data_IF_029576685172
#
_entry.id   IF_029576685172
#
_cell.length_a   1.000
_cell.length_b   1.000
_cell.length_c   1.000
_cell.angle_alpha   90.00
_cell.angle_beta   90.00
_cell.angle_gamma   90.00
#
_symmetry.space_group_name_H-M   'P 1'
#
loop_
_entity.id
_entity.type
_entity.pdbx_description
1 polymer ?
#
# COMPACT_ATOMS: atom_id res chain seq x y z
N UNK A 1 -8.09 -21.44 -19.58
CA UNK A 1 -7.45 -20.83 -18.64
C UNK A 1 -8.02 -21.33 -17.72
N UNK A 2 -6.97 -21.90 -16.58
CA UNK A 2 -7.37 -22.57 -14.75
C UNK A 2 -7.37 -21.59 -14.27
N UNK A 3 -8.76 -21.20 -13.31
CA UNK A 3 -8.85 -20.58 -12.56
C UNK A 3 -8.37 -21.00 -10.88
N UNK A 4 -7.83 -20.79 -11.00
CA UNK A 4 -7.56 -21.22 -9.12
C UNK A 4 -8.92 -20.54 -8.27
N UNK A 5 -9.25 -21.68 -7.79
CA UNK A 5 -10.36 -21.23 -6.50
C UNK A 5 -9.88 -21.27 -5.08
N UNK A 6 -9.59 -20.25 -4.07
CA UNK A 6 -9.96 -20.04 -3.07
C UNK A 6 -10.55 -21.12 -2.24
N UNK A 7 -11.70 -21.33 -2.64
CA UNK A 7 -12.55 -22.04 -2.08
C UNK A 7 -12.47 -23.82 -1.99
N UNK A 8 -12.05 -24.19 -3.35
CA UNK A 8 -11.37 -25.41 -3.77
C UNK A 8 -10.56 -25.25 -3.22
N UNK A 9 -9.29 -24.62 -2.81
CA UNK A 9 -7.84 -24.94 -1.85
C UNK A 9 -8.30 -25.29 -0.90
N UNK A 10 -9.32 -24.52 -0.47
CA UNK A 10 -9.75 -24.21 1.15
C UNK A 10 -10.19 -25.35 1.87
N UNK A 11 -11.12 -26.14 1.24
CA UNK A 11 -11.78 -27.34 0.90
C UNK A 11 -10.94 -28.51 1.19
N UNK A 12 -9.87 -28.04 0.26
CA UNK A 12 -8.53 -29.71 0.13
C UNK A 12 -7.75 -29.95 1.19
N UNK A 13 -7.18 -28.12 1.83
CA UNK A 13 -6.47 -28.25 2.76
C UNK A 13 -7.18 -28.94 4.05
N UNK A 14 -8.64 -28.67 4.35
CA UNK A 14 -9.39 -29.18 5.16
C UNK A 14 -9.29 -30.49 5.37
N UNK A 15 -9.71 -31.61 4.24
CA UNK A 15 -9.96 -32.45 4.09
C UNK A 15 -8.58 -33.29 4.52
N UNK A 16 -7.13 -32.85 3.60
CA UNK A 16 -6.21 -33.35 4.10
C UNK A 16 -5.56 -33.50 5.18
N UNK A 17 -5.82 -32.32 5.97
CA UNK A 17 -5.60 -31.99 7.54
C UNK A 17 -6.11 -32.92 8.17
N UNK A 18 -7.75 -33.00 8.02
CA UNK A 18 -8.28 -33.68 8.58
C UNK A 18 -7.67 -35.87 8.16
N UNK A 19 -7.17 -35.62 7.15
CA UNK A 19 -6.83 -37.19 6.82
C UNK A 19 -5.62 -37.47 7.94
N UNK A 20 -5.19 -36.47 8.78
CA UNK A 20 -3.53 -36.71 9.37
C UNK A 20 -3.71 -36.59 10.41
N UNK A 21 -5.12 -36.32 10.73
CA UNK A 21 -5.37 -35.91 12.14
C UNK A 21 -5.17 -34.73 13.09
N UNK A 22 -4.36 -33.38 12.01
CA UNK A 22 -4.23 -31.86 12.91
C UNK A 22 -5.44 -31.51 12.56
N UNK A 23 -4.63 -31.05 14.01
CA UNK A 23 -5.98 -29.09 14.28
C UNK A 23 -5.21 -28.30 13.49
N UNK A 24 -6.16 -27.64 13.33
CA UNK A 24 -5.92 -25.90 12.83
C UNK A 24 -4.52 -25.57 12.94
N UNK A 25 -4.58 -25.67 14.80
CA UNK A 25 -3.46 -25.15 15.68
C UNK A 25 -2.13 -25.92 14.98
N UNK A 26 -2.06 -27.26 14.83
CA UNK A 26 -0.95 -27.88 14.53
C UNK A 26 -0.43 -27.50 13.62
N UNK A 27 -1.32 -27.50 12.52
CA UNK A 27 -0.86 -27.30 11.32
C UNK A 27 -0.37 -25.47 10.97
N UNK A 28 -1.35 -24.67 11.65
CA UNK A 28 -0.54 -23.16 12.04
C UNK A 28 0.93 -23.38 12.64
N UNK A 29 0.97 -24.23 14.04
CA UNK A 29 2.56 -24.23 14.07
C UNK A 29 3.73 -24.94 13.17
N UNK A 30 3.41 -26.32 12.29
CA UNK A 30 4.16 -26.37 11.71
C UNK A 30 4.89 -25.78 10.75
N UNK A 31 3.92 -24.40 10.46
CA UNK A 31 4.14 -23.51 9.47
C UNK A 31 4.55 -22.30 9.51
N UNK A 32 4.51 -21.90 10.91
CA UNK A 32 5.15 -20.34 12.47
C UNK A 32 3.90 -19.31 11.74
N UNK A 33 2.34 -19.96 11.57
CA UNK A 33 1.33 -18.46 11.22
C UNK A 33 0.17 -18.79 12.55
N UNK A 34 -0.05 -17.91 12.25
CA UNK A 34 -1.43 -17.96 13.29
C UNK A 34 -2.47 -19.26 12.84
N UNK A 35 -3.20 -19.68 14.10
CA UNK A 35 -4.80 -20.32 13.40
C UNK A 35 -5.61 -19.87 13.16
N UNK A 36 -5.59 -18.56 12.93
CA UNK A 36 -6.90 -17.69 12.22
C UNK A 36 -6.14 -17.31 10.63
N UNK A 37 -4.58 -17.71 10.69
CA UNK A 37 -4.66 -17.99 9.04
C UNK A 37 -4.98 -18.40 8.52
N UNK A 38 -4.93 -20.09 9.13
CA UNK A 38 -5.25 -21.33 8.51
C UNK A 38 -6.69 -21.89 8.63
N UNK A 39 -7.18 -21.29 9.51
CA UNK A 39 -8.89 -20.60 9.42
C UNK A 39 -9.35 -20.51 8.19
N UNK A 40 -8.74 -18.80 7.81
CA UNK A 40 -9.07 -18.18 7.02
C UNK A 40 -8.81 -18.67 5.28
N UNK A 41 -7.30 -19.85 5.34
CA UNK A 41 -7.48 -20.62 4.25
C UNK A 41 -8.49 -21.55 3.91
N UNK A 42 -8.73 -22.22 4.86
CA UNK A 42 -9.47 -23.53 5.05
C UNK A 42 -11.31 -23.09 4.72
N UNK A 43 -11.53 -21.80 5.10
CA UNK A 43 -12.72 -20.98 4.41
C UNK A 43 -12.52 -20.26 3.16
N UNK A 44 -11.71 -20.81 2.62
CA UNK A 44 -11.52 -20.00 1.21
C UNK A 44 -11.29 -18.30 1.13
N UNK A 45 -11.27 -17.42 2.38
CA UNK A 45 -11.45 -16.17 2.44
C UNK A 45 -9.81 -15.50 2.14
N UNK A 46 -8.60 -16.57 2.06
CA UNK A 46 -7.55 -15.84 1.41
C UNK A 46 -6.59 -17.31 1.00
N UNK A 47 -5.36 -16.89 0.11
CA UNK A 47 -4.72 -17.73 0.53
C UNK A 47 -3.26 -17.85 0.77
N UNK A 48 -2.71 -18.75 1.18
CA UNK A 48 -1.45 -18.68 1.72
C UNK A 48 -0.18 -17.52 0.65
N UNK A 49 0.81 -17.37 1.31
CA UNK A 49 1.70 -16.69 0.49
C UNK A 49 2.56 -17.62 -0.26
N UNK A 50 2.91 -17.81 -1.33
CA UNK A 50 3.73 -18.78 -2.57
C UNK A 50 4.68 -19.26 -1.36
N UNK A 51 5.71 -18.84 -0.72
CA UNK A 51 6.77 -19.39 -0.06
C UNK A 51 5.95 -20.40 0.88
N UNK A 52 4.72 -20.14 1.08
CA UNK A 52 4.09 -21.39 2.56
C UNK A 52 4.02 -22.37 1.29
N UNK A 53 3.42 -22.20 0.20
CA UNK A 53 2.69 -23.54 -0.53
C UNK A 53 3.81 -24.97 -0.43
N UNK A 54 5.36 -24.75 -0.81
CA UNK A 54 5.86 -25.93 -0.80
C UNK A 54 5.49 -26.72 1.00
N UNK A 55 6.01 -25.98 1.94
CA UNK A 55 5.92 -26.39 3.36
C UNK A 55 4.28 -27.12 3.17
N UNK A 56 3.32 -26.89 3.27
CA UNK A 56 2.20 -27.19 3.16
C UNK A 56 1.81 -27.99 2.15
N UNK A 57 2.62 -28.14 1.30
CA UNK A 57 2.45 -28.89 0.29
C UNK A 57 3.31 -30.57 0.72
N UNK A 58 4.27 -30.59 1.30
CA UNK A 58 5.37 -31.23 2.56
C UNK A 58 4.56 -31.48 3.48
N UNK A 59 3.74 -30.85 4.17
CA UNK A 59 3.15 -31.42 5.56
C UNK A 59 1.91 -32.31 5.07
N UNK A 60 1.18 -32.51 4.10
CA UNK A 60 0.04 -32.72 3.46
C UNK A 60 0.56 -33.83 2.66
N UNK A 61 1.55 -33.69 2.45
CA UNK A 61 1.98 -34.85 1.53
C UNK A 61 1.41 -35.30 -0.22
N UNK A 62 1.24 -33.67 -0.72
CA UNK A 62 0.85 -33.66 -2.01
C UNK A 62 1.65 -32.70 -2.73
N UNK A 63 1.62 -32.88 -3.99
CA UNK A 63 2.24 -31.96 -4.89
C UNK A 63 1.84 -30.74 -4.83
N UNK A 64 2.37 -29.38 -5.05
CA UNK A 64 2.32 -28.04 -5.36
C UNK A 64 1.23 -27.69 -6.09
N UNK A 65 1.10 -28.62 -7.09
CA UNK A 65 0.12 -28.67 -8.00
C UNK A 65 -1.22 -28.98 -7.58
N UNK A 66 -1.65 -30.12 -6.92
CA UNK A 66 -2.69 -31.06 -6.25
C UNK A 66 -3.44 -30.06 -5.25
N UNK A 67 -2.53 -28.86 -4.50
CA UNK A 67 -2.85 -28.58 -3.34
C UNK A 67 -3.58 -27.13 -4.05
N UNK A 68 -2.75 -26.42 -5.70
CA UNK A 68 -3.57 -25.57 -6.11
C UNK A 68 -4.81 -25.68 -6.81
N UNK A 69 -5.00 -26.88 -7.09
CA UNK A 69 -6.10 -27.53 -8.14
C UNK A 69 -7.51 -27.76 -7.14
N UNK A 70 -7.14 -28.02 -5.86
CA UNK A 70 -7.83 -28.30 -4.49
C UNK A 70 -8.47 -30.00 -5.13
N UNK A 71 -7.51 -30.69 -5.80
CA UNK A 71 -7.56 -32.30 -5.68
C UNK A 71 -6.66 -33.23 -6.23
N UNK A 72 -6.42 -34.38 -5.84
CA UNK A 72 -5.44 -35.53 -6.22
C UNK A 72 -5.43 -35.70 -7.54
N UNK A 73 -4.14 -35.47 -8.19
CA UNK A 73 -3.80 -36.23 -8.76
C UNK A 73 -3.27 -37.83 -9.70
N UNK A 74 -4.33 -38.40 -10.52
CA UNK A 74 -3.87 -39.69 -10.31
C UNK A 74 -2.89 -39.74 -11.97
N UNK A 75 -1.86 -40.42 -11.30
CA UNK A 75 -0.67 -39.91 -11.80
C UNK A 75 -0.44 -40.66 -13.34
N UNK A 76 -1.57 -41.28 -13.45
CA UNK A 76 -1.65 -41.42 -15.03
C UNK A 76 -1.94 -40.86 -16.43
N UNK A 77 -1.64 -39.20 -15.89
CA UNK A 77 -2.67 -38.12 -16.96
C UNK A 77 -1.23 -37.61 -17.16
N UNK A 78 -0.59 -37.33 -17.80
CA UNK A 78 0.69 -36.59 -18.34
C UNK A 78 0.02 -35.15 -18.08
N UNK A 79 0.85 -34.53 -17.07
CA UNK A 79 0.49 -33.16 -16.71
C UNK A 79 0.89 -32.33 -18.11
N UNK A 80 0.01 -31.63 -18.57
CA UNK A 80 1.18 -30.58 -19.49
C UNK A 80 1.72 -29.38 -18.65
N UNK A 81 3.45 -29.53 -19.52
CA UNK A 81 4.00 -28.57 -18.59
C UNK A 81 3.49 -26.93 -18.42
N UNK A 82 2.77 -26.56 -19.52
CA UNK A 82 2.03 -25.42 -19.65
C UNK A 82 0.68 -25.11 -18.72
N UNK A 83 0.21 -25.88 -18.39
CA UNK A 83 -0.48 -26.28 -16.93
C UNK A 83 0.07 -25.78 -15.92
N UNK A 84 1.05 -26.84 -15.46
CA UNK A 84 1.77 -26.30 -14.62
C UNK A 84 2.66 -24.57 -14.42
N UNK A 85 2.65 -23.98 -15.30
CA UNK A 85 2.80 -22.43 -15.77
C UNK A 85 2.08 -21.47 -15.11
N UNK A 86 0.88 -22.20 -15.77
CA UNK A 86 -0.62 -21.34 -15.51
C UNK A 86 -0.43 -21.22 -14.14
N UNK A 87 -0.46 -22.22 -13.48
CA UNK A 87 -0.97 -22.83 -12.00
C UNK A 87 -0.50 -21.80 -11.39
N UNK A 88 1.11 -21.52 -11.63
CA UNK A 88 2.12 -21.21 -10.91
C UNK A 88 2.32 -19.20 -11.27
N UNK A 89 2.01 -19.24 -12.34
CA UNK A 89 1.61 -17.82 -12.81
C UNK A 89 0.03 -17.07 -12.11
N UNK A 90 -0.51 -18.28 -11.69
CA UNK A 90 -1.60 -17.35 -11.55
C UNK A 90 -1.67 -17.78 -10.11
N UNK A 91 -1.11 -18.29 -9.26
CA UNK A 91 -0.78 -18.46 -7.64
C UNK A 91 -0.37 -17.14 -7.38
N UNK A 92 0.96 -16.67 -8.45
CA UNK A 92 1.81 -15.57 -7.94
C UNK A 92 1.29 -14.22 -8.64
N UNK A 93 0.43 -14.31 -9.09
CA UNK A 93 -0.97 -13.30 -9.46
C UNK A 93 -1.62 -12.76 -8.34
N UNK A 94 -2.44 -13.59 -7.56
CA UNK A 94 -2.85 -13.41 -6.12
C UNK A 94 -2.55 -13.17 -5.54
N UNK A 95 -1.07 -13.60 -4.88
CA UNK A 95 -0.38 -13.11 -3.73
C UNK A 95 0.08 -11.70 -4.04
N UNK A 96 0.14 -11.33 -5.26
CA UNK A 96 0.80 -10.08 -5.35
C UNK A 96 -0.56 -9.08 -5.41
N UNK A 97 -1.79 -9.60 -5.71
CA UNK A 97 -2.53 -8.79 -5.62
C UNK A 97 -2.94 -8.12 -4.28
N UNK A 98 -3.08 -9.35 -3.54
CA UNK A 98 -3.57 -9.95 -2.14
C UNK A 98 -2.47 -8.65 -1.25
N UNK A 99 -1.07 -8.41 -1.52
CA UNK A 99 -0.16 -7.90 -0.99
C UNK A 99 -0.12 -6.36 -1.12
N UNK A 100 -0.49 -6.25 -2.65
CA UNK A 100 -1.04 -4.83 -3.08
C UNK A 100 -2.59 -4.12 -2.46
N UNK A 101 -3.55 -5.02 -2.02
CA UNK A 101 -4.63 -4.69 -1.76
C UNK A 101 -4.61 -4.25 -0.49
N UNK A 102 -3.95 -4.98 0.10
CA UNK A 102 -3.34 -4.93 2.11
C UNK A 102 -2.68 -3.81 2.04
N UNK A 103 -1.84 -3.05 1.42
CA UNK A 103 -0.82 -2.30 1.47
C UNK A 103 -1.77 -0.88 1.16
N UNK A 104 -2.12 -1.04 0.23
CA UNK A 104 -3.25 0.11 0.38
C UNK A 104 -4.61 0.45 1.01
N UNK A 105 -5.16 -0.48 1.65
CA UNK A 105 -5.99 -0.45 2.97
C UNK A 105 -5.16 0.27 4.30
N UNK A 106 -3.88 -0.01 4.38
CA UNK A 106 -3.10 0.71 5.51
C UNK A 106 -2.93 2.39 5.08
N UNK A 107 -2.86 2.24 3.97
CA UNK A 107 -2.42 4.14 3.63
C UNK A 107 -4.11 4.89 3.72
N UNK A 108 -4.64 3.81 3.32
CA UNK A 108 -6.52 4.63 3.30
C UNK A 108 -6.57 4.68 4.64
N UNK A 109 -6.50 3.78 5.46
CA UNK A 109 -6.34 4.11 6.67
C UNK A 109 -5.51 5.40 7.40
N UNK A 110 -4.62 4.94 7.24
CA UNK A 110 -3.78 6.37 7.39
C UNK A 110 -3.93 7.88 6.95
N UNK A 111 -4.59 7.37 5.62
CA UNK A 111 -5.21 9.06 5.62
C UNK A 111 -6.48 9.59 6.26
N UNK A 112 -7.10 8.62 6.74
CA UNK A 112 -8.47 9.11 7.42
C UNK A 112 -8.06 9.16 8.66
N UNK A 113 -6.95 8.45 9.30
CA UNK A 113 -6.60 9.19 10.53
C UNK A 113 -5.65 10.13 10.97
N UNK A 114 -5.02 10.92 9.88
CA UNK A 114 -4.51 12.67 9.53
C UNK A 114 -5.91 13.23 9.07
N UNK A 115 -6.55 12.83 8.29
CA UNK A 115 -7.90 13.70 7.94
C UNK A 115 -8.68 14.24 9.69
N UNK A 116 -9.06 13.11 10.39
CA UNK A 116 -9.62 13.30 11.32
C UNK A 116 -8.79 14.05 12.34
N UNK A 117 -7.37 14.24 12.53
CA UNK A 117 -6.40 14.84 13.09
C UNK A 117 -6.66 16.36 12.76
N UNK A 118 -6.44 16.75 11.55
CA UNK A 118 -6.23 17.82 10.99
C UNK A 118 -7.89 18.91 11.26
N UNK A 119 -8.97 18.06 11.20
CA UNK A 119 -9.96 18.09 11.80
C UNK A 119 -10.09 18.56 13.09
N UNK A 120 -9.50 18.17 14.20
CA UNK A 120 -9.58 18.52 15.26
C UNK A 120 -8.59 19.76 15.47
N UNK A 121 -7.28 20.01 15.00
CA UNK A 121 -6.78 21.01 14.77
C UNK A 121 -7.10 21.80 14.14
N UNK A 122 -7.63 22.25 13.38
CA UNK A 122 -9.10 23.28 12.81
C UNK A 122 -9.43 23.87 13.64
N UNK A 123 -10.54 22.88 14.48
CA UNK A 123 -11.47 23.00 15.42
C UNK A 123 -10.62 24.04 16.31
N UNK A 124 -9.40 23.53 17.29
CA UNK A 124 -8.80 23.96 17.94
C UNK A 124 -8.43 25.25 17.59
N UNK A 125 -8.01 25.80 16.19
CA UNK A 125 -7.93 27.12 15.96
C UNK A 125 -8.86 27.81 15.59
N UNK A 126 -9.84 27.35 15.65
CA UNK A 126 -11.13 28.48 15.36
C UNK A 126 -11.33 29.00 16.79
N UNK A 127 -11.21 27.85 17.67
CA UNK A 127 -11.69 27.75 19.47
C UNK A 127 -10.81 28.92 20.08
N UNK A 128 -9.21 28.82 19.78
CA UNK A 128 -8.98 29.58 20.69
C UNK A 128 -8.88 31.24 20.10
N UNK A 129 -10.21 31.50 19.48
CA UNK A 129 -10.21 33.10 19.52
C UNK A 129 -9.24 34.31 18.57
N UNK A 130 -7.84 33.93 18.21
CA UNK A 130 -7.17 34.47 17.70
C UNK A 130 -7.87 34.99 16.02
N UNK A 131 -7.99 36.32 15.76
CA UNK A 131 -8.58 36.87 14.55
C UNK A 131 -8.12 36.15 13.54
N UNK A 132 -9.57 35.49 12.67
CA UNK A 132 -9.93 34.74 12.02
C UNK A 132 -9.39 34.33 10.61
N UNK A 133 -9.35 35.74 9.95
CA UNK A 133 -9.78 35.91 8.37
C UNK A 133 -8.16 35.76 7.86
N UNK A 134 -6.92 36.20 8.25
CA UNK A 134 -5.54 35.79 7.08
C UNK A 134 -5.06 34.41 7.30
N UNK A 135 -5.25 34.17 8.65
CA UNK A 135 -4.06 33.35 9.34
C UNK A 135 -4.84 31.66 8.51
N UNK A 136 -6.10 31.94 9.31
CA UNK A 136 -6.85 30.73 9.03
C UNK A 136 -6.57 30.47 7.23
N UNK A 137 -7.31 31.20 6.26
CA UNK A 137 -7.12 30.78 5.18
C UNK A 137 -5.93 30.66 4.46
N UNK A 138 -4.64 30.81 5.05
CA UNK A 138 -3.60 30.10 4.50
C UNK A 138 -3.87 28.52 4.85
N UNK A 139 -3.69 28.50 5.96
CA UNK A 139 -3.38 27.20 7.19
C UNK A 139 -4.61 25.99 6.23
N UNK A 140 -5.92 26.76 6.21
CA UNK A 140 -6.85 25.80 5.65
C UNK A 140 -6.85 25.50 4.15
N UNK A 141 -5.89 26.70 3.23
CA UNK A 141 -5.04 26.60 1.70
C UNK A 141 -4.72 25.07 1.98
N UNK A 142 -3.44 25.11 2.14
CA UNK A 142 -2.34 24.38 2.44
C UNK A 142 -2.65 23.24 2.90
N UNK A 143 -3.23 23.04 4.04
CA UNK A 143 -3.82 21.56 4.45
C UNK A 143 -5.28 21.07 3.80
N UNK A 144 -6.15 21.51 2.91
CA UNK A 144 -7.42 21.18 2.08
C UNK A 144 -6.30 20.48 1.15
N UNK A 145 -5.32 21.66 0.49
CA UNK A 145 -5.14 21.52 -0.83
C UNK A 145 -3.64 19.93 -0.48
N UNK A 146 -3.69 19.83 0.55
CA UNK A 146 -2.28 18.73 0.96
C UNK A 146 -3.62 17.16 1.05
N UNK A 147 -4.07 17.54 1.65
CA UNK A 147 -5.38 16.59 1.67
C UNK A 147 -5.83 16.36 0.50
N UNK A 148 -6.33 16.99 -0.69
CA UNK A 148 -6.75 16.70 -2.15
C UNK A 148 -5.06 15.87 -2.64
N UNK A 149 -4.24 16.32 -2.43
CA UNK A 149 -3.30 15.65 -3.51
C UNK A 149 -2.85 14.47 -2.81
N UNK A 150 -2.84 14.15 -1.30
CA UNK A 150 -2.86 13.12 -0.22
C UNK A 150 -3.94 12.03 -0.54
N UNK A 151 -5.37 12.53 -1.02
CA UNK A 151 -6.47 11.54 -1.02
C UNK A 151 -6.07 10.77 -2.19
N UNK A 152 -5.53 11.72 -3.87
CA UNK A 152 -5.04 11.05 -4.96
C UNK A 152 -4.19 10.25 -4.64
N UNK A 153 -3.04 9.96 -4.07
CA UNK A 153 -2.30 9.20 -3.68
C UNK A 153 -2.64 8.10 -3.21
N UNK A 154 -3.80 8.11 -1.89
CA UNK A 154 -3.64 7.20 -1.05
C UNK A 154 -5.07 6.19 -1.72
N UNK A 155 -5.86 6.86 -2.78
CA UNK A 155 -7.08 6.09 -3.21
C UNK A 155 -6.93 5.45 -4.14
N UNK A 156 -6.14 6.91 -5.24
CA UNK A 156 -6.29 6.16 -6.61
C UNK A 156 -4.96 6.01 -7.48
N UNK A 157 -4.29 6.35 -6.53
CA UNK A 157 -2.79 6.37 -7.42
C UNK A 157 -2.14 5.06 -7.63
N UNK A 158 -1.54 4.46 -8.86
CA UNK A 158 -1.34 3.19 -9.26
C UNK A 158 0.60 2.84 -8.60
N UNK A 159 0.69 2.08 -8.06
CA UNK A 159 1.72 2.05 -7.51
C UNK A 159 2.89 1.06 -8.40
N UNK A 160 2.10 1.03 -9.60
CA UNK A 160 3.07 0.11 -10.94
C UNK A 160 2.53 1.12 -12.26
N UNK A 161 3.53 1.29 -13.08
CA UNK A 161 3.18 1.94 -13.96
C UNK A 161 3.33 1.00 -15.18
N UNK A 162 2.72 1.52 -16.46
CA UNK A 162 2.93 0.18 -17.76
C UNK A 162 4.30 0.01 -18.39
N UNK A 163 4.16 -1.45 -18.32
CA UNK A 163 5.99 -1.94 -19.02
C UNK A 163 7.14 -0.58 -19.50
N UNK A 164 6.09 -0.19 -20.31
CA UNK A 164 6.84 1.14 -21.21
C UNK A 164 7.46 1.72 -20.94
N UNK A 165 7.73 2.00 -19.26
CA UNK A 165 8.29 3.01 -18.56
C UNK A 165 9.60 2.46 -17.86
N UNK A 166 9.70 0.59 -17.79
CA UNK A 166 11.14 -0.07 -17.45
C UNK A 166 12.11 -0.02 -18.56
N UNK A 167 10.87 -0.10 -20.05
CA UNK A 167 11.76 -0.18 -21.72
C UNK A 167 12.22 1.26 -22.21
N UNK A 168 12.10 2.40 -21.72
CA UNK A 168 12.64 3.61 -21.99
C UNK A 168 12.36 5.23 -20.52
N UNK A 169 13.34 5.68 -21.44
CA UNK A 169 13.88 6.78 -20.69
C UNK A 169 12.96 7.96 -20.50
N UNK A 170 11.98 7.58 -19.58
CA UNK A 170 10.51 8.26 -19.56
C UNK A 170 10.98 9.28 -18.38
N UNK A 171 10.67 11.12 -18.82
CA UNK A 171 11.31 11.63 -17.57
C UNK A 171 9.79 12.45 -17.37
N UNK A 172 8.36 11.93 -17.54
CA UNK A 172 7.20 12.39 -16.80
C UNK A 172 6.64 11.37 -16.64
N UNK A 173 5.07 11.18 -15.77
CA UNK A 173 4.11 9.93 -15.48
C UNK A 173 3.36 11.04 -15.16
N UNK A 174 2.27 10.55 -16.05
CA UNK A 174 0.48 10.28 -16.06
C UNK A 174 -0.19 9.51 -15.68
N UNK A 175 -1.00 9.73 -14.40
CA UNK A 175 -1.90 9.18 -14.11
C UNK A 175 -3.31 9.95 -13.91
N UNK A 176 -4.34 9.52 -14.33
CA UNK A 176 -5.39 10.07 -14.92
C UNK A 176 -5.36 12.03 -14.92
N UNK A 177 -5.97 12.76 -13.74
CA UNK A 177 -5.39 14.12 -13.79
C UNK A 177 -4.12 14.41 -12.87
N UNK A 178 -3.53 13.77 -12.70
CA UNK A 178 -1.96 13.80 -12.03
C UNK A 178 -1.06 13.58 -12.83
N UNK A 179 0.17 14.53 -13.88
CA UNK A 179 1.21 14.49 -14.66
C UNK A 179 2.25 15.24 -13.62
N UNK A 180 3.52 14.19 -13.58
CA UNK A 180 4.66 15.30 -12.97
C UNK A 180 5.60 14.89 -14.21
N UNK A 181 6.62 15.97 -14.25
CA UNK A 181 7.43 15.67 -15.52
C UNK A 181 8.89 16.50 -14.30
N UNK A 182 10.09 15.36 -14.32
CA UNK A 182 11.23 15.69 -13.66
C UNK A 182 12.13 15.58 -14.60
N UNK A 183 13.29 16.66 -14.65
CA UNK A 183 14.36 17.10 -15.48
C UNK A 183 15.40 15.88 -14.98
N UNK A 184 15.89 15.06 -15.56
CA UNK A 184 17.51 14.50 -15.20
C UNK A 184 16.95 13.13 -14.17
N UNK A 185 15.47 13.12 -14.12
CA UNK A 185 15.09 11.81 -13.70
C UNK A 185 14.26 11.02 -14.60
N UNK A 186 14.33 9.89 -15.06
CA UNK A 186 13.80 8.86 -15.70
C UNK A 186 12.29 7.58 -14.85
N UNK A 187 10.88 7.84 -15.02
CA UNK A 187 10.57 7.33 -14.02
C UNK A 187 10.15 5.59 -14.64
N UNK A 188 10.58 4.43 -13.85
CA UNK A 188 10.37 2.79 -13.96
C UNK A 188 9.89 2.40 -13.00
N UNK A 189 9.22 1.23 -12.86
CA UNK A 189 8.98 -0.09 -12.10
C UNK A 189 9.58 -0.01 -10.64
N UNK A 190 10.71 0.16 -10.59
CA UNK A 190 12.51 0.19 -9.75
C UNK A 190 11.68 1.63 -9.02
N UNK A 191 11.92 2.41 -9.14
CA UNK A 191 11.79 3.85 -8.85
C UNK A 191 10.10 4.51 -8.42
N UNK A 192 9.34 3.57 -9.08
CA UNK A 192 7.69 4.36 -8.86
C UNK A 192 7.48 4.52 -7.51
N UNK A 193 7.53 2.89 -6.78
CA UNK A 193 7.21 2.91 -6.04
C UNK A 193 7.10 3.55 -4.86
N UNK A 194 8.90 3.70 -4.66
CA UNK A 194 9.27 4.82 -3.51
C UNK A 194 9.01 5.56 -3.78
N UNK A 195 8.79 6.39 -5.43
CA UNK A 195 8.31 7.82 -5.29
C UNK A 195 6.84 8.34 -4.67
N UNK A 196 6.08 7.33 -5.27
CA UNK A 196 4.29 7.33 -4.18
C UNK A 196 4.37 7.03 -3.02
N UNK A 197 5.23 6.31 -2.12
CA UNK A 197 5.18 6.28 -1.06
C UNK A 197 5.85 7.48 -0.11
N UNK A 198 6.99 8.21 -0.73
CA UNK A 198 7.02 9.57 -0.36
C UNK A 198 6.55 10.63 -0.17
N UNK A 199 5.86 10.37 -1.41
CA UNK A 199 4.74 11.19 -1.60
C UNK A 199 3.43 11.48 -0.53
N UNK A 200 3.00 10.05 -0.75
CA UNK A 200 2.11 9.75 0.51
C UNK A 200 2.17 10.50 1.97
N UNK A 201 3.69 9.88 2.21
CA UNK A 201 4.23 10.32 3.81
C UNK A 201 3.99 11.70 3.76
N UNK A 202 4.86 12.18 2.72
CA UNK A 202 4.68 13.81 2.90
C UNK A 202 3.94 14.74 3.06
N UNK A 203 2.49 14.51 2.01
CA UNK A 203 1.78 15.01 2.09
C UNK A 203 0.79 14.93 3.62
N UNK A 204 0.78 13.53 4.11
CA UNK A 204 -0.15 13.28 5.32
C UNK A 204 0.76 13.79 6.06
N UNK A 205 2.21 13.78 6.61
CA UNK A 205 2.80 14.19 7.94
C UNK A 205 2.67 15.97 7.61
N UNK A 206 2.81 16.67 6.48
CA UNK A 206 2.27 18.03 6.22
C UNK A 206 1.19 18.47 6.86
N UNK A 207 0.11 17.26 6.50
CA UNK A 207 -1.31 17.72 7.01
C UNK A 207 -1.58 17.73 8.37
N UNK A 208 -0.80 17.29 8.81
CA UNK A 208 -0.72 17.25 10.36
C UNK A 208 0.18 18.74 11.10
N UNK A 209 1.33 18.44 10.85
CA UNK A 209 2.30 19.20 10.91
C UNK A 209 2.51 20.79 10.54
N UNK A 210 2.15 20.89 9.69
CA UNK A 210 1.73 21.94 9.42
C UNK A 210 0.80 23.12 10.01
N UNK A 211 -0.84 22.78 10.51
CA UNK A 211 -1.96 23.69 11.45
C UNK A 211 -1.42 23.33 12.60
N UNK A 212 -0.57 22.02 12.91
CA UNK A 212 0.07 22.09 14.63
C UNK A 212 1.32 23.08 14.62
N UNK A 213 2.33 23.25 13.92
CA UNK A 213 2.84 24.32 13.58
C UNK A 213 2.16 25.78 13.80
N UNK A 214 1.43 26.48 13.12
CA UNK A 214 0.45 26.96 13.40
C UNK A 214 -0.89 27.54 14.63
N UNK A 215 -1.12 26.39 15.37
CA UNK A 215 -1.46 26.31 16.43
C UNK A 215 -0.42 26.83 17.65
N UNK A 216 0.83 26.32 17.67
CA UNK A 216 1.98 26.72 18.57
C UNK A 216 2.66 28.00 18.62
N UNK A 217 2.39 27.96 17.39
CA UNK A 217 3.24 29.56 16.83
C UNK A 217 2.64 30.58 17.54
N UNK A 218 1.31 30.55 17.28
CA UNK A 218 0.34 31.21 17.55
C UNK A 218 -0.36 31.53 18.81
N UNK A 219 0.10 30.33 20.06
CA UNK A 219 -0.77 30.32 21.09
C UNK A 219 0.56 30.65 21.89
N UNK A 220 1.85 30.04 21.72
CA UNK A 220 3.59 30.21 22.56
C UNK A 220 3.89 31.75 22.04
N UNK A 221 3.66 32.36 20.98
CA UNK A 221 4.63 33.50 20.08
C UNK A 221 3.43 34.76 19.82
N UNK A 222 3.30 34.67 18.98
CA UNK A 222 2.38 35.80 18.27
C UNK A 222 2.14 35.81 16.91
N UNK A 223 1.20 36.44 16.63
CA UNK A 223 1.04 36.38 14.76
C UNK A 223 1.58 36.89 13.97
N UNK A 224 2.54 38.03 14.52
CA UNK A 224 3.64 38.35 13.27
C UNK A 224 4.73 37.61 12.81
N UNK A 225 5.55 36.65 14.10
CA UNK A 225 6.11 35.43 13.88
C UNK A 225 5.47 34.34 12.65
N UNK A 226 4.65 34.05 13.03
CA UNK A 226 3.56 33.14 12.07
C UNK A 226 3.66 33.83 10.42
N UNK A 227 3.28 34.95 10.31
CA UNK A 227 3.71 35.55 8.71
C UNK A 227 4.71 35.36 8.25
N UNK A 228 5.16 36.09 9.01
CA UNK A 228 7.14 35.33 9.10
C UNK A 228 7.40 34.04 8.47
N UNK A 229 7.32 33.39 9.21
CA UNK A 229 7.32 31.86 9.52
C UNK A 229 6.84 30.77 8.02
N UNK A 230 5.78 31.54 8.11
CA UNK A 230 4.27 30.48 6.97
C UNK A 230 4.86 30.41 5.25
N UNK A 231 5.98 31.70 4.95
CA UNK A 231 6.26 31.77 3.65
C UNK A 231 7.57 30.65 3.87
N UNK A 232 7.96 30.40 4.63
CA UNK A 232 9.44 29.40 5.11
C UNK A 232 8.66 28.35 4.90
N UNK A 233 8.00 28.03 5.65
CA UNK A 233 7.04 26.71 5.53
C UNK A 233 6.94 25.85 4.64
N UNK A 234 5.88 27.13 3.55
CA UNK A 234 5.34 27.34 2.21
C UNK A 234 6.85 26.32 1.53
N UNK A 235 7.70 27.32 1.21
CA UNK A 235 8.84 26.75 0.56
C UNK A 235 9.63 25.95 1.12
N UNK A 236 9.64 25.20 2.33
CA UNK A 236 9.81 24.15 2.87
C UNK A 236 9.09 22.89 2.32
N UNK A 237 7.66 22.92 2.22
CA UNK A 237 6.71 21.99 2.14
C UNK A 237 6.65 21.64 0.58
N UNK A 238 6.69 22.87 -0.56
CA UNK A 238 6.85 22.29 -1.69
C UNK A 238 7.91 22.00 -2.21
N UNK A 239 9.35 22.79 -2.18
CA UNK A 239 10.64 22.92 -2.44
C UNK A 239 11.50 21.34 -1.52
N UNK A 240 11.17 20.91 -0.56
CA UNK A 240 11.21 19.50 0.08
C UNK A 240 10.54 18.68 -0.38
N UNK A 241 9.63 18.94 -0.97
CA UNK A 241 8.63 17.65 -1.80
C UNK A 241 9.43 17.07 -2.99
N UNK A 242 9.46 17.89 -3.84
CA UNK A 242 10.51 17.79 -4.99
C UNK A 242 11.47 17.50 -4.79
N UNK A 243 12.84 17.93 -4.38
CA UNK A 243 14.20 17.40 -3.59
C UNK A 243 13.67 15.70 -2.90
N UNK A 244 13.21 15.35 -2.55
CA UNK A 244 12.23 14.17 -1.75
C UNK A 244 12.23 13.31 -2.81
N UNK A 245 11.63 13.73 -3.54
CA UNK A 245 10.86 12.76 -4.74
C UNK A 245 12.20 12.55 -5.68
N UNK A 246 13.33 13.54 -5.77
CA UNK A 246 14.28 13.19 -7.19
C UNK A 246 15.39 12.92 -6.56
N UNK A 247 16.07 13.14 -5.12
CA UNK A 247 16.43 12.40 -4.19
C UNK A 247 16.23 10.43 -4.68
N UNK A 248 14.91 10.45 -4.39
CA UNK A 248 14.92 9.10 -3.79
C UNK A 248 14.36 8.51 -5.07
N UNK A 249 13.63 9.26 -6.10
CA UNK A 249 14.00 8.49 -7.90
C UNK A 249 15.27 7.89 -8.58
N UNK A 250 16.03 8.95 -8.19
CA UNK A 250 17.63 8.39 -8.31
C UNK A 250 18.39 8.14 -8.02
N UNK A 251 17.53 7.53 -6.60
CA UNK A 251 18.50 6.20 -5.34
C UNK A 251 17.85 5.08 -6.40
N UNK A 252 16.71 5.04 -6.63
CA UNK A 252 16.29 3.76 -7.30
C UNK A 252 16.02 3.56 -9.02
N UNK A 253 16.53 4.69 -9.57
CA UNK A 253 16.89 4.62 -11.26
C UNK A 253 17.65 3.51 -11.59
#
# INVERSE_FOLDING_TARGET
MYQISNEKFGLFVTELRKEKNLTQKDLAEKLYVSDKTVSKWERGLSMPNVVLLIPIADILEVTVTELLRGEKIDTQKNIDKKEIEELVVGSLDMAVRDSIHQHRKNWILAYLLCFFISITEIIMLVVSGSSLAEMKRDILLVTGGMLLFGAWFCFFAKDILPTYYDDNKINYVSQGIFRIHLVGLSFNNGNWIYICTTLKIWTLATVVLYPLAGIIIINCFNIALWDILNNIFLIMILGGMLVSIYIIGKKYE
#
